data_IF_771410494451
#
_entry.id   IF_771410494451
#
_cell.length_a   1.000
_cell.length_b   1.000
_cell.length_c   1.000
_cell.angle_alpha   90.00
_cell.angle_beta   90.00
_cell.angle_gamma   90.00
#
_symmetry.space_group_name_H-M   'P 1'
#
loop_
_entity.id
_entity.type
_entity.pdbx_description
1 polymer ?
#
# COMPACT_ATOMS: atom_id res chain seq x y z
N UNK A 1 8.49 -2.66 26.11
CA UNK A 1 8.20 -2.16 24.56
C UNK A 1 9.19 -1.57 23.93
N UNK A 2 9.62 -2.43 22.44
CA UNK A 2 10.32 -1.44 21.69
C UNK A 2 9.27 -0.29 20.96
N UNK A 3 9.96 1.20 20.95
CA UNK A 3 9.18 2.50 20.56
C UNK A 3 9.64 2.63 19.23
N UNK A 4 9.01 2.68 18.01
CA UNK A 4 9.18 2.48 16.99
C UNK A 4 9.16 4.23 16.53
N UNK A 5 10.38 5.07 16.60
CA UNK A 5 10.29 6.34 16.57
C UNK A 5 10.54 6.83 14.89
N UNK A 6 10.03 7.15 13.89
CA UNK A 6 10.03 7.53 12.13
C UNK A 6 9.37 6.94 11.75
N UNK A 7 8.59 5.72 11.43
CA UNK A 7 7.52 5.26 10.89
C UNK A 7 6.81 6.09 9.80
N UNK A 8 6.19 7.48 10.72
CA UNK A 8 5.75 8.37 10.06
C UNK A 8 6.23 9.33 9.13
N UNK A 9 7.19 9.52 9.24
CA UNK A 9 8.33 10.98 8.97
C UNK A 9 8.09 10.48 7.54
N UNK A 10 8.30 9.02 6.81
CA UNK A 10 7.94 9.05 5.06
C UNK A 10 6.51 9.42 4.80
N UNK A 11 5.52 10.26 6.27
CA UNK A 11 4.12 10.31 5.44
C UNK A 11 4.14 12.45 4.95
N UNK A 12 5.52 12.82 5.68
CA UNK A 12 5.62 14.58 5.70
C UNK A 12 5.03 14.99 4.20
N UNK A 13 5.56 14.28 3.60
CA UNK A 13 5.37 14.91 2.13
C UNK A 13 4.12 14.92 1.85
N UNK A 14 2.64 14.52 2.68
CA UNK A 14 1.66 14.68 2.41
C UNK A 14 1.31 16.27 2.90
N UNK A 15 2.23 16.82 3.72
CA UNK A 15 2.05 18.70 3.47
C UNK A 15 2.92 19.45 3.05
N UNK A 16 3.87 19.01 2.24
CA UNK A 16 4.54 19.71 1.53
C UNK A 16 4.11 20.08 0.13
N UNK A 17 4.14 21.62 0.17
CA UNK A 17 3.28 21.93 -0.70
C UNK A 17 4.40 22.25 -2.00
N UNK A 18 5.46 21.78 -2.02
CA UNK A 18 6.12 21.69 -3.35
C UNK A 18 5.73 20.40 -3.85
N UNK A 19 5.21 18.71 -2.81
CA UNK A 19 5.01 17.73 -3.05
C UNK A 19 3.74 17.50 -3.76
N UNK A 20 4.00 17.10 -5.38
CA UNK A 20 2.78 16.56 -6.35
C UNK A 20 2.30 15.84 -6.27
N UNK A 21 3.20 14.14 -5.94
CA UNK A 21 2.70 13.15 -5.57
C UNK A 21 3.54 12.32 -4.48
N UNK A 22 3.11 11.53 -3.95
CA UNK A 22 4.03 10.46 -3.00
C UNK A 22 3.47 9.08 -3.12
N UNK A 23 4.68 8.25 -3.19
CA UNK A 23 4.52 6.98 -2.67
C UNK A 23 4.97 6.62 -1.67
N UNK A 24 4.76 6.18 -0.71
CA UNK A 24 5.39 4.98 0.34
C UNK A 24 5.74 3.78 0.58
N UNK A 25 7.06 3.69 0.42
CA UNK A 25 7.81 2.42 0.78
C UNK A 25 8.69 1.75 1.87
N UNK A 26 8.56 0.30 2.13
CA UNK A 26 9.45 -0.11 3.14
C UNK A 26 11.04 0.00 2.09
N UNK A 27 11.91 -0.28 2.80
CA UNK A 27 13.40 0.14 1.92
C UNK A 27 13.84 -1.44 2.12
N UNK A 28 13.23 -2.18 2.58
CA UNK A 28 13.63 -3.67 2.78
C UNK A 28 12.43 -4.41 1.93
N UNK A 29 11.78 -3.61 0.92
CA UNK A 29 10.69 -4.55 -0.20
C UNK A 29 11.60 -4.09 -1.43
N UNK A 30 11.15 -5.41 -2.37
CA UNK A 30 11.52 -5.26 -3.75
C UNK A 30 10.85 -4.37 -4.55
N UNK A 31 10.99 -2.90 -5.38
CA UNK A 31 9.67 -2.68 -6.38
C UNK A 31 10.21 -3.59 -7.20
N UNK A 32 8.85 -3.82 -8.07
CA UNK A 32 8.60 -4.76 -9.14
C UNK A 32 8.02 -3.85 -10.55
N UNK A 33 7.94 -4.55 -11.43
CA UNK A 33 7.29 -4.23 -12.72
C UNK A 33 5.25 -4.23 -12.54
N UNK A 34 5.19 -5.53 -11.89
CA UNK A 34 4.07 -4.73 -11.40
C UNK A 34 3.55 -3.91 -10.27
N UNK A 35 3.94 -3.57 -9.45
CA UNK A 35 3.70 -2.38 -8.62
C UNK A 35 4.21 -0.95 -9.40
N UNK A 36 5.04 -0.63 -10.20
CA UNK A 36 5.21 0.22 -11.09
C UNK A 36 4.10 0.48 -12.34
N UNK A 37 3.48 -1.07 -12.74
CA UNK A 37 2.02 -0.67 -13.58
C UNK A 37 0.85 -0.76 -12.87
N UNK A 38 0.44 -0.58 -11.37
CA UNK A 38 -0.13 -0.61 -10.77
C UNK A 38 -0.06 1.36 -10.17
N UNK A 39 1.05 1.50 -10.28
CA UNK A 39 1.16 3.10 -9.68
C UNK A 39 0.78 4.11 -11.35
N UNK A 40 1.46 3.72 -12.50
CA UNK A 40 1.07 4.03 -13.29
C UNK A 40 -0.56 4.19 -14.15
N UNK A 41 -1.61 3.18 -13.46
CA UNK A 41 -2.59 2.99 -13.40
C UNK A 41 -3.81 4.07 -12.99
N UNK A 42 -2.70 4.27 -11.38
CA UNK A 42 -3.90 5.44 -10.52
C UNK A 42 -3.10 6.72 -10.20
N UNK A 43 -1.74 7.04 -11.53
CA UNK A 43 -1.39 8.11 -11.92
C UNK A 43 -2.33 8.84 -13.12
N UNK A 44 -2.56 8.01 -14.09
CA UNK A 44 -3.87 8.09 -14.97
C UNK A 44 -5.04 8.31 -14.54
N UNK A 45 -5.35 7.62 -13.45
CA UNK A 45 -6.90 8.41 -12.98
C UNK A 45 -6.73 9.75 -12.10
N UNK A 46 -7.99 10.57 -12.03
CA UNK A 46 -8.40 11.54 -11.06
C UNK A 46 -8.70 10.99 -9.62
N UNK A 47 -7.95 10.25 -9.18
CA UNK A 47 -8.12 9.94 -7.65
C UNK A 47 -6.77 10.03 -6.88
N UNK A 48 -7.16 10.81 -5.66
CA UNK A 48 -6.11 11.23 -4.65
C UNK A 48 -5.69 10.59 -3.94
N UNK A 49 -5.33 9.33 -4.11
CA UNK A 49 -5.12 8.22 -3.13
C UNK A 49 -4.68 6.89 -3.54
N UNK A 50 -3.95 5.97 -3.40
CA UNK A 50 -3.63 5.27 -3.94
C UNK A 50 -3.32 3.68 -2.89
N UNK A 51 -3.73 2.60 -3.10
CA UNK A 51 -3.31 1.41 -1.41
C UNK A 51 -3.37 0.19 -2.85
N UNK A 52 -2.23 -0.37 -2.26
CA UNK A 52 -1.97 -2.05 -3.20
C UNK A 52 -2.10 -3.10 -1.80
N UNK A 53 -2.84 -3.98 -2.18
CA UNK A 53 -3.14 -5.00 -1.24
C UNK A 53 -2.42 -6.76 -2.34
N UNK A 54 -1.65 -7.00 -1.91
CA UNK A 54 -1.21 -7.92 -3.01
C UNK A 54 -0.65 -8.82 -2.76
N UNK A 55 -1.11 -9.41 -1.16
CA UNK A 55 -0.90 -10.55 -0.73
C UNK A 55 -2.15 -10.97 0.64
N UNK A 56 -2.78 -12.36 0.58
CA UNK A 56 -3.81 -12.79 1.59
C UNK A 56 -3.70 -12.12 3.13
N UNK A 57 -2.70 -11.97 3.61
CA UNK A 57 -1.92 -11.55 5.17
C UNK A 57 -2.63 -9.76 5.15
N UNK A 58 -2.67 -9.36 3.57
CA UNK A 58 -3.23 -7.75 3.50
C UNK A 58 -4.27 -7.52 3.97
N UNK A 59 -4.48 -7.71 5.16
CA UNK A 59 -5.85 -7.66 5.70
C UNK A 59 -6.22 -6.15 6.27
N UNK A 60 -5.27 -5.01 6.37
CA UNK A 60 -5.60 -3.83 6.78
C UNK A 60 -6.20 -2.61 5.59
N UNK A 61 -6.47 -1.56 6.22
CA UNK A 61 -7.08 -0.64 4.97
C UNK A 61 -6.00 0.67 4.19
N UNK A 62 -4.70 1.08 5.04
CA UNK A 62 -4.19 1.39 4.18
C UNK A 62 -2.47 0.84 4.76
N UNK A 63 -1.76 0.63 3.98
CA UNK A 63 -0.18 -0.51 3.92
C UNK A 63 0.59 0.73 4.33
N UNK A 64 1.32 0.59 5.29
CA UNK A 64 2.54 1.93 5.37
C UNK A 64 3.49 2.02 4.14
N UNK A 65 3.62 0.98 3.94
CA UNK A 65 4.64 0.60 2.93
C UNK A 65 4.42 0.49 1.13
N UNK A 66 3.00 0.45 1.42
CA UNK A 66 2.04 0.19 -0.31
C UNK A 66 1.03 1.29 0.02
N UNK A 67 0.96 2.56 -0.36
CA UNK A 67 -0.06 3.50 -0.50
C UNK A 67 0.94 4.60 -1.50
N UNK A 68 -0.02 5.83 -1.70
CA UNK A 68 0.61 6.82 -2.29
C UNK A 68 -0.50 7.83 -2.12
N UNK A 69 -0.18 9.24 -2.22
CA UNK A 69 -1.52 10.30 -2.71
C UNK A 69 -0.56 11.22 -3.55
N UNK A 70 -1.60 11.95 -4.21
CA UNK A 70 -1.30 13.19 -5.06
C UNK A 70 -1.90 14.59 -4.39
N UNK A 71 -1.26 15.28 -3.34
CA UNK A 71 -1.51 16.22 -2.63
C UNK A 71 -2.07 17.50 -3.35
N UNK A 72 -1.46 17.15 -4.54
CA UNK A 72 -1.76 18.51 -5.37
C UNK A 72 -3.50 18.34 -5.83
N UNK A 73 -4.25 17.55 -6.19
CA UNK A 73 -5.65 17.23 -6.52
C UNK A 73 -6.01 17.97 -5.19
N UNK A 74 -6.11 17.68 -4.04
CA UNK A 74 -6.80 18.45 -2.93
C UNK A 74 -5.84 18.44 -2.33
N UNK A 75 -4.82 20.00 -1.75
CA UNK A 75 -4.34 20.40 -1.22
C UNK A 75 -4.85 20.61 -0.10
N UNK A 76 -5.70 21.35 0.50
CA UNK A 76 -6.01 21.66 1.85
C UNK A 76 -6.74 20.42 2.35
N UNK A 77 -7.17 19.28 1.82
CA UNK A 77 -7.48 17.80 2.55
C UNK A 77 -5.98 17.16 3.06
N UNK A 78 -4.98 17.50 2.20
CA UNK A 78 -3.64 16.91 1.87
C UNK A 78 -2.89 17.79 3.28
N UNK A 79 -3.29 18.86 3.79
CA UNK A 79 -2.72 19.30 4.29
C UNK A 79 -3.29 19.35 5.89
N UNK A 80 -5.00 19.01 6.02
CA UNK A 80 -5.26 18.73 7.05
C UNK A 80 -5.26 17.20 7.41
N UNK A 81 -4.69 16.58 6.77
CA UNK A 81 -4.35 15.14 6.89
C UNK A 81 -2.65 15.40 7.27
N UNK A 82 -1.85 15.75 6.75
CA UNK A 82 -1.12 15.40 7.33
C UNK A 82 -0.81 16.31 8.66
N UNK A 83 -1.77 17.42 8.75
CA UNK A 83 -1.49 17.93 10.35
C UNK A 83 -1.85 16.88 11.56
N UNK A 84 -2.74 16.29 11.19
CA UNK A 84 -3.22 14.99 12.03
C UNK A 84 -2.31 13.80 11.89
N UNK A 85 -1.73 13.54 11.14
CA UNK A 85 -0.92 12.88 11.04
C UNK A 85 0.64 13.04 11.82
N UNK A 86 0.68 14.33 11.92
CA UNK A 86 2.03 15.13 12.74
C UNK A 86 1.46 15.02 14.30
N UNK A 87 0.12 14.65 14.79
CA UNK A 87 -0.15 14.53 15.84
C UNK A 87 0.24 13.31 16.58
N UNK A 88 0.37 12.18 15.75
CA UNK A 88 0.24 10.71 15.89
C UNK A 88 1.86 11.00 16.11
N UNK A 89 2.73 11.73 15.77
CA UNK A 89 4.39 11.65 15.14
C UNK A 89 4.66 11.83 16.99
N UNK A 90 3.97 12.60 17.27
CA UNK A 90 4.42 13.42 19.08
C UNK A 90 4.46 12.31 19.91
N UNK A 91 3.64 11.25 19.72
CA UNK A 91 3.33 10.18 21.00
C UNK A 91 4.55 8.51 20.28
N UNK A 92 5.11 8.06 21.40
CA UNK A 92 6.08 7.06 20.79
C UNK A 92 5.31 5.89 20.26
N UNK A 93 5.01 5.94 19.01
CA UNK A 93 4.87 4.31 18.78
C UNK A 93 5.30 3.08 19.25
N UNK A 94 4.19 1.87 18.43
CA UNK A 94 4.69 0.60 18.63
C UNK A 94 4.46 0.08 17.17
N UNK A 95 4.42 -1.41 17.06
CA UNK A 95 4.43 -2.28 16.18
C UNK A 95 3.18 -1.63 15.32
N UNK A 96 3.24 -1.34 13.82
CA UNK A 96 2.40 -0.96 12.99
C UNK A 96 1.40 0.65 13.25
N UNK A 97 2.24 1.47 13.96
CA UNK A 97 1.67 2.67 14.31
C UNK A 97 1.28 3.62 13.69
N UNK A 98 2.48 3.50 12.37
CA UNK A 98 2.23 4.33 10.69
C UNK A 98 0.68 3.60 10.72
N UNK A 99 0.84 2.44 10.36
CA UNK A 99 -0.89 1.74 9.66
C UNK A 99 -1.88 1.96 10.33
N UNK A 100 -1.44 2.66 11.86
CA UNK A 100 -3.10 2.69 12.41
C UNK A 100 -3.00 3.90 12.61
N UNK A 101 -2.44 4.89 12.10
CA UNK A 101 -2.63 6.89 11.81
C UNK A 101 -3.13 6.52 10.77
N UNK A 102 -2.49 5.81 9.65
CA UNK A 102 -2.99 6.02 8.04
C UNK A 102 -5.04 5.74 8.47
N UNK A 103 -4.89 4.22 9.25
CA UNK A 103 -6.38 3.86 8.92
C UNK A 103 -7.11 5.24 10.24
N UNK A 104 -6.62 5.50 10.93
CA UNK A 104 -7.48 6.62 11.98
C UNK A 104 -7.68 7.90 11.21
N UNK A 105 -6.67 8.14 10.21
CA UNK A 105 -6.60 10.01 9.66
C UNK A 105 -6.99 10.02 8.20
N UNK A 106 -6.56 8.88 7.60
CA UNK A 106 -6.33 8.72 5.72
C UNK A 106 -7.89 7.95 5.26
N UNK A 107 -7.94 6.90 6.18
CA UNK A 107 -9.16 5.89 5.57
C UNK A 107 -10.28 6.33 5.61
N UNK A 108 -10.93 6.91 6.01
CA UNK A 108 -12.07 7.82 5.59
C UNK A 108 -12.27 8.10 4.66
N UNK A 109 -10.92 8.87 4.04
CA UNK A 109 -10.97 9.95 2.36
C UNK A 109 -10.57 8.73 1.36
N UNK A 110 -9.34 8.35 1.64
CA UNK A 110 -9.33 6.90 0.94
C UNK A 110 -10.43 5.88 0.58
N UNK A 111 -11.24 5.66 0.99
CA UNK A 111 -12.21 4.58 1.15
C UNK A 111 -13.25 4.92 -0.04
N UNK A 112 -13.58 6.46 -0.51
CA UNK A 112 -14.30 7.06 -1.25
C UNK A 112 -13.37 7.62 -2.42
N UNK A 113 -12.19 7.87 -2.22
CA UNK A 113 -11.41 8.62 -3.23
C UNK A 113 -9.66 8.13 -3.40
N UNK A 114 -9.82 6.32 -3.53
CA UNK A 114 -8.67 5.73 -4.10
C UNK A 114 -8.88 4.97 -4.97
N UNK A 115 -7.71 4.88 -6.25
CA UNK A 115 -7.68 3.26 -6.85
C UNK A 115 -7.16 2.43 -5.61
N UNK A 116 -7.54 1.48 -5.24
CA UNK A 116 -7.18 0.26 -4.70
C UNK A 116 -7.00 -0.77 -5.26
N UNK A 117 -5.84 -1.29 -5.10
CA UNK A 117 -5.57 -2.74 -5.85
C UNK A 117 -5.23 -3.55 -5.19
N UNK A 118 -6.40 -5.04 -5.18
CA UNK A 118 -6.46 -5.94 -4.49
C UNK A 118 -5.98 -7.49 -5.36
N UNK A 119 -5.35 -8.32 -4.96
CA UNK A 119 -5.48 -10.08 -5.07
C UNK A 119 -6.20 -10.65 -4.28
N UNK A 120 -6.62 -10.41 -3.13
CA UNK A 120 -7.29 -11.26 -2.33
C UNK A 120 -8.33 -11.06 -1.76
N UNK A 121 -8.26 -9.72 -1.17
CA UNK A 121 -9.51 -9.37 -0.14
C UNK A 121 -10.39 -7.73 -1.10
N UNK A 122 -10.30 -7.91 -2.25
CA UNK A 122 -10.73 -7.01 -3.01
C UNK A 122 -12.76 -6.69 -2.95
N UNK A 123 -13.26 -7.31 -2.04
CA UNK A 123 -14.89 -7.00 -1.77
C UNK A 123 -14.80 -6.94 -0.09
N UNK A 124 -13.60 -6.95 0.74
CA UNK A 124 -13.38 -6.77 2.12
C UNK A 124 -13.57 -5.01 2.68
N UNK A 125 -13.01 -4.19 1.82
CA UNK A 125 -13.08 -2.87 2.04
C UNK A 125 -14.18 -2.13 0.96
N UNK A 126 -14.90 -0.94 1.29
CA UNK A 126 -15.74 -0.59 0.14
C UNK A 126 -14.80 0.02 -0.81
N UNK A 127 -15.09 0.90 -1.42
CA UNK A 127 -14.54 1.90 -2.66
C UNK A 127 -14.48 1.36 -4.18
N UNK A 128 -13.69 1.97 -4.85
CA UNK A 128 -13.37 1.75 -6.15
C UNK A 128 -11.95 0.48 -5.85
N UNK A 129 -12.31 -0.74 -5.83
CA UNK A 129 -11.35 -1.80 -5.77
C UNK A 129 -11.25 -2.69 -6.95
N UNK A 130 -10.24 -2.57 -7.59
CA UNK A 130 -9.03 -2.79 -8.85
C UNK A 130 -8.42 -4.70 -8.77
N UNK A 131 -8.58 -5.12 -9.71
CA UNK A 131 -7.12 -5.94 -10.11
C UNK A 131 -5.92 -5.71 -10.54
N UNK A 132 -4.91 -5.83 -9.95
CA UNK A 132 -4.06 -5.92 -10.19
C UNK A 132 -3.67 -5.53 -11.82
N UNK A 133 -2.99 -4.68 -12.79
CA UNK A 133 -3.27 -4.33 -14.28
C UNK A 133 -1.84 -5.51 -14.78
N UNK A 134 -1.46 -6.00 -13.98
CA UNK A 134 -0.30 -7.32 -14.61
C UNK A 134 -0.47 -8.58 -14.09
N UNK A 135 0.03 -10.09 -14.76
CA UNK A 135 -0.29 -11.48 -13.96
C UNK A 135 1.04 -11.17 -12.66
N UNK A 136 0.84 -12.00 -11.98
CA UNK A 136 2.03 -12.17 -11.11
C UNK A 136 2.73 -13.53 -11.65
N UNK A 137 4.26 -13.22 -11.83
CA UNK A 137 4.95 -13.93 -12.63
C UNK A 137 5.19 -15.52 -11.78
N UNK A 138 4.66 -16.53 -12.53
CA UNK A 138 4.29 -18.00 -12.21
C UNK A 138 5.16 -18.33 -11.58
N UNK A 139 7.00 -17.76 -11.56
CA UNK A 139 7.54 -18.46 -10.96
C UNK A 139 8.63 -18.01 -9.80
N UNK A 140 7.58 -16.97 -9.01
CA UNK A 140 7.91 -16.33 -7.72
C UNK A 140 6.62 -16.62 -7.05
N UNK A 141 6.75 -16.78 -5.49
CA UNK A 141 6.06 -16.25 -4.61
C UNK A 141 6.33 -15.24 -3.77
N UNK A 142 6.36 -14.17 -4.71
CA UNK A 142 6.80 -12.73 -4.40
C UNK A 142 5.42 -11.94 -4.96
N UNK A 143 5.41 -10.97 -3.57
CA UNK A 143 4.04 -10.04 -3.48
C UNK A 143 4.77 -8.55 -3.05
N UNK A 144 3.91 -7.32 -3.51
CA UNK A 144 4.24 -6.43 -3.29
C UNK A 144 4.78 -5.74 -1.33
N UNK A 145 5.84 -5.09 -1.24
CA UNK A 145 5.89 -5.47 0.04
C UNK A 145 6.73 -6.65 0.71
N UNK A 146 7.04 -7.39 0.04
CA UNK A 146 7.61 -8.73 0.58
C UNK A 146 9.28 -8.38 1.13
N UNK A 147 9.39 -8.54 2.43
CA UNK A 147 10.69 -8.15 3.02
C UNK A 147 11.80 -9.08 2.27
N UNK A 148 12.63 -8.47 1.45
CA UNK A 148 13.90 -8.79 0.91
C UNK A 148 14.53 -9.82 2.16
N UNK A 149 15.07 -10.78 1.67
CA UNK A 149 16.28 -11.27 3.09
C UNK A 149 18.00 -10.82 2.13
N UNK A 150 18.22 -9.79 2.83
CA UNK A 150 19.87 -10.13 3.10
C UNK A 150 20.82 -11.15 2.25
N UNK A 151 21.93 -11.08 1.24
CA UNK A 151 22.57 -11.85 0.79
C UNK A 151 23.58 -12.46 1.81
N UNK A 152 23.28 -11.85 2.89
CA UNK A 152 24.30 -12.90 4.21
C UNK A 152 23.77 -13.85 4.99
N UNK A 153 22.41 -13.76 4.68
CA UNK A 153 21.35 -15.16 5.14
C UNK A 153 20.92 -14.35 6.75
N UNK A 154 21.03 -13.06 7.21
CA UNK A 154 20.77 -12.59 8.34
C UNK A 154 19.32 -12.33 7.95
N UNK A 155 18.13 -12.44 9.37
CA UNK A 155 17.08 -12.11 9.08
C UNK A 155 16.17 -13.39 9.37
N UNK A 156 14.65 -13.46 9.84
CA UNK A 156 13.92 -14.71 10.18
C UNK A 156 13.58 -15.16 8.44
N UNK A 157 13.92 -16.47 7.79
CA UNK A 157 13.57 -16.49 7.08
C UNK A 157 11.88 -16.59 6.75
N UNK A 158 11.70 -15.92 6.25
CA UNK A 158 10.25 -15.62 5.63
C UNK A 158 9.98 -17.29 4.99
N UNK A 159 8.86 -17.75 5.63
CA UNK A 159 8.85 -19.27 5.58
C UNK A 159 8.07 -19.43 4.12
N UNK A 160 8.48 -20.31 3.17
CA UNK A 160 8.02 -20.81 2.07
C UNK A 160 6.68 -20.86 1.84
N UNK A 161 6.78 -19.16 1.33
CA UNK A 161 4.56 -18.62 1.39
C UNK A 161 4.72 -19.40 0.39
N UNK A 162 3.75 -20.57 0.50
CA UNK A 162 2.83 -20.55 -0.86
C UNK A 162 1.68 -19.77 -1.35
N UNK A 163 1.76 -19.93 -2.36
CA UNK A 163 1.24 -18.47 -2.59
C UNK A 163 -0.21 -18.94 -2.99
N UNK A 164 -1.38 -18.48 -2.67
CA UNK A 164 -2.97 -19.07 -2.58
C UNK A 164 -3.15 -18.40 -3.84
N UNK A 165 -3.96 -18.95 -4.51
CA UNK A 165 -4.32 -18.62 -6.02
C UNK A 165 -5.99 -17.61 -5.23
N UNK A 166 -5.81 -16.40 -6.31
CA UNK A 166 -6.37 -15.33 -6.15
C UNK A 166 -7.95 -15.70 -5.98
N UNK A 167 -8.74 -15.56 -5.74
CA UNK A 167 -10.59 -15.34 -5.24
C UNK A 167 -11.18 -15.01 -7.01
N UNK A 168 -11.83 -15.86 -7.63
CA UNK A 168 -12.00 -15.66 -9.20
C UNK A 168 -12.48 -14.03 -9.16
N UNK A 169 -13.61 -13.53 -7.99
CA UNK A 169 -13.87 -12.31 -7.95
C UNK A 169 -12.76 -11.07 -7.92
N UNK A 170 -11.50 -11.32 -7.39
CA UNK A 170 -10.21 -10.38 -7.21
C UNK A 170 -9.88 -10.60 -8.50
N UNK A 171 -10.05 -11.07 -9.45
CA UNK A 171 -9.15 -11.72 -10.68
C UNK A 171 -9.75 -10.71 -12.19
N UNK A 172 -8.87 -9.86 -12.67
CA UNK A 172 -9.26 -9.48 -13.92
C UNK A 172 -10.52 -9.87 -14.81
N UNK A 173 -11.35 -8.93 -15.05
CA UNK A 173 -12.43 -9.58 -15.71
C UNK A 173 -11.95 -10.75 -17.35
N UNK A 174 -11.25 -9.72 -18.16
CA UNK A 174 -10.62 -10.53 -18.97
C UNK A 174 -9.18 -11.22 -18.96
N UNK A 175 -9.05 -11.68 -17.88
CA UNK A 175 -7.84 -12.69 -17.54
C UNK A 175 -8.25 -13.39 -15.83
N UNK A 176 -9.31 -14.04 -16.10
CA UNK A 176 -9.60 -15.23 -15.51
C UNK A 176 -8.45 -16.14 -15.15
N UNK A 177 -7.96 -16.60 -15.91
CA UNK A 177 -6.85 -17.48 -15.75
C UNK A 177 -5.61 -17.33 -15.01
N UNK A 178 -5.62 -16.11 -14.66
CA UNK A 178 -4.34 -15.39 -13.64
C UNK A 178 -4.79 -15.85 -12.11
N UNK A 179 -4.31 -17.32 -12.27
CA UNK A 179 -4.98 -17.71 -10.83
C UNK A 179 -3.98 -17.30 -9.45
N UNK A 180 -2.85 -16.75 -10.03
CA UNK A 180 -2.00 -15.55 -8.88
C UNK A 180 -2.00 -14.70 -9.49
N UNK A 181 -2.92 -13.31 -9.45
CA UNK A 181 -3.13 -12.52 -9.40
C UNK A 181 -1.87 -12.20 -8.41
#
# INVERSE_FOLDING_TARGET
MRVYRGALWRFLPLSDPLVDTFVSRDLDSRISNREAAAVHQWLASNRTFHIMRDHWDHLITVPGGLWGARPALRRQLADKLGTQLNKWMAHPGHKNWDQRALHSVVWFHAAVDSVQHDSYTCQRFPGYTVPFPTRRRNDTTQYLGQVIRPPDGSGVPAPAEKLLKCPPQCRPREHQDWEYC
#
